data_IF_927985446323
#
_entry.id   IF_927985446323
#
_cell.length_a   1.000
_cell.length_b   1.000
_cell.length_c   1.000
_cell.angle_alpha   90.00
_cell.angle_beta   90.00
_cell.angle_gamma   90.00
#
_symmetry.space_group_name_H-M   'P 1'
#
loop_
_entity.id
_entity.type
_entity.pdbx_description
1 polymer ?
#
# COMPACT_ATOMS: atom_id res chain seq x y z
N UNK A 1 -0.60 16.84 11.89
CA UNK A 1 -0.20 15.74 11.05
C UNK A 1 -0.40 15.34 10.14
N UNK A 2 0.57 15.03 8.97
CA UNK A 2 0.55 15.30 7.66
C UNK A 2 -0.50 14.39 7.44
N UNK A 3 -0.50 14.22 6.16
CA UNK A 3 -1.49 13.16 5.79
C UNK A 3 -1.04 12.13 4.63
N UNK A 4 -1.34 10.53 5.05
CA UNK A 4 -0.47 9.86 3.96
C UNK A 4 -1.56 8.78 3.44
N UNK A 5 -1.41 8.22 1.99
CA UNK A 5 -2.67 8.02 1.13
C UNK A 5 -1.84 6.74 0.38
N UNK A 6 -2.72 5.52 0.98
CA UNK A 6 -2.08 4.54 0.97
C UNK A 6 -2.97 3.61 -0.41
N UNK A 7 -2.63 3.27 -1.31
CA UNK A 7 -2.71 2.84 -2.72
C UNK A 7 -2.52 1.53 -2.78
N UNK A 8 -3.10 0.91 -3.78
CA UNK A 8 -2.83 -0.50 -4.00
C UNK A 8 -3.67 -1.23 -5.73
N UNK A 9 -2.31 -2.22 -6.00
CA UNK A 9 -2.95 -2.61 -7.00
C UNK A 9 -3.02 -3.89 -7.37
N UNK A 10 -4.12 -4.25 -7.74
CA UNK A 10 -4.73 -6.11 -8.00
C UNK A 10 -4.38 -6.00 -9.62
N UNK A 11 -5.33 -6.24 -10.07
CA UNK A 11 -5.28 -6.31 -11.69
C UNK A 11 -6.13 -4.96 -11.93
N UNK A 12 -6.30 -4.17 -11.02
CA UNK A 12 -6.82 -2.37 -11.49
C UNK A 12 -6.42 -1.77 -9.99
N UNK A 13 -5.74 -0.64 -10.09
CA UNK A 13 -5.50 0.26 -8.71
C UNK A 13 -6.78 1.00 -8.26
N UNK A 14 -6.33 0.46 -7.17
CA UNK A 14 -7.20 1.10 -5.97
C UNK A 14 -6.84 2.47 -5.63
N UNK A 15 -7.34 3.74 -5.52
CA UNK A 15 -6.45 4.79 -5.12
C UNK A 15 -7.31 5.32 -3.63
N UNK A 16 -6.63 5.35 -2.74
CA UNK A 16 -7.08 6.14 -1.56
C UNK A 16 -7.47 7.63 -1.58
N UNK A 17 -8.28 8.24 -1.16
CA UNK A 17 -9.21 9.60 -1.44
C UNK A 17 -8.47 10.41 -0.32
N UNK A 18 -8.95 9.60 0.96
CA UNK A 18 -9.27 10.20 1.94
C UNK A 18 -7.79 9.70 3.09
N UNK A 19 -6.89 8.66 2.91
CA UNK A 19 -5.69 9.13 3.60
C UNK A 19 -5.94 8.76 5.20
N UNK A 20 -4.52 8.53 6.04
CA UNK A 20 -4.23 8.76 7.17
C UNK A 20 -3.38 9.76 7.54
N UNK A 21 -3.71 10.46 8.59
CA UNK A 21 -3.15 10.76 9.50
C UNK A 21 -1.66 10.17 10.41
N UNK A 22 -0.41 10.51 10.19
CA UNK A 22 0.78 10.31 10.37
C UNK A 22 1.75 11.33 11.26
N UNK A 23 2.69 11.11 12.32
CA UNK A 23 3.60 11.72 12.43
C UNK A 23 4.38 12.24 11.72
N UNK A 24 4.67 11.27 10.67
CA UNK A 24 5.94 11.56 9.93
C UNK A 24 6.30 10.30 8.76
N UNK A 25 6.99 10.41 7.85
CA UNK A 25 7.03 8.85 6.98
C UNK A 25 7.43 7.73 7.56
N UNK A 26 8.24 8.20 8.60
CA UNK A 26 8.73 6.85 9.00
C UNK A 26 7.27 6.01 9.76
N UNK A 27 6.79 6.38 10.41
CA UNK A 27 4.93 5.75 11.14
C UNK A 27 4.52 5.48 9.44
N UNK A 28 4.39 6.08 8.75
CA UNK A 28 3.09 5.95 7.70
C UNK A 28 4.19 4.78 6.91
N UNK A 29 5.34 4.44 7.10
CA UNK A 29 5.77 3.38 5.94
C UNK A 29 5.99 2.06 6.99
N UNK A 30 5.81 1.97 8.32
CA UNK A 30 5.58 0.93 9.46
C UNK A 30 4.30 0.90 8.97
N UNK A 31 3.37 1.40 8.90
CA UNK A 31 2.02 1.01 8.88
C UNK A 31 1.68 0.73 7.17
N UNK A 32 2.55 1.16 6.21
CA UNK A 32 2.07 0.12 5.07
C UNK A 32 2.64 -1.45 5.16
N UNK A 33 3.45 -1.39 5.60
CA UNK A 33 3.87 -2.99 6.12
C UNK A 33 2.75 -3.73 6.79
N UNK A 34 2.35 -3.30 7.66
CA UNK A 34 0.72 -3.64 8.43
C UNK A 34 0.24 -3.82 7.41
N UNK A 35 -0.24 -3.17 6.73
CA UNK A 35 -1.31 -2.94 5.85
C UNK A 35 -1.33 -3.60 3.89
N UNK A 36 0.00 -4.27 3.88
CA UNK A 36 0.54 -4.95 3.06
C UNK A 36 -0.26 -6.34 3.82
N UNK A 37 0.95 -6.63 5.10
CA UNK A 37 0.36 -7.87 5.51
C UNK A 37 -1.16 -8.17 5.74
N UNK A 38 -2.22 -7.35 6.13
CA UNK A 38 -3.01 -7.24 6.13
C UNK A 38 -3.95 -7.94 4.23
N UNK A 39 -3.65 -7.25 3.78
CA UNK A 39 -3.83 -7.05 1.98
C UNK A 39 -3.60 -8.51 1.63
N UNK A 40 -2.56 -9.36 1.98
CA UNK A 40 -2.09 -10.93 1.80
C UNK A 40 -2.64 -11.54 2.32
N UNK A 41 -3.29 -11.03 3.50
CA UNK A 41 -4.25 -12.20 4.44
C UNK A 41 -5.28 -12.21 3.81
N UNK A 42 -5.60 -11.16 2.87
CA UNK A 42 -7.26 -11.02 2.45
C UNK A 42 -7.48 -11.64 1.35
N UNK A 43 -6.15 -11.71 0.49
CA UNK A 43 -5.98 -12.21 -0.96
C UNK A 43 -5.51 -13.93 -0.49
N UNK A 44 -5.32 -14.14 0.27
CA UNK A 44 -5.59 -15.86 0.33
C UNK A 44 -4.43 -16.31 -1.11
N UNK A 45 -5.23 -17.27 -1.38
CA UNK A 45 -4.92 -18.17 -2.47
C UNK A 45 -5.31 -17.56 -3.97
N UNK A 46 -5.70 -16.23 -4.01
CA UNK A 46 -6.02 -15.37 -5.21
C UNK A 46 -4.59 -14.87 -5.93
N UNK A 47 -3.56 -14.77 -4.67
CA UNK A 47 -2.24 -14.15 -4.58
C UNK A 47 -1.53 -14.71 -6.02
N UNK A 48 -2.06 -16.14 -5.82
CA UNK A 48 -1.20 -16.41 -6.82
C UNK A 48 -1.67 -16.67 -8.49
N UNK A 49 -2.45 -16.21 -8.31
CA UNK A 49 -3.19 -16.08 -10.09
C UNK A 49 -2.98 -14.51 -10.57
N UNK A 50 -2.57 -13.52 -9.89
CA UNK A 50 -2.04 -12.39 -10.13
C UNK A 50 -0.96 -12.47 -10.40
N UNK A 51 -0.32 -12.04 -11.21
CA UNK A 51 1.33 -11.96 -11.34
C UNK A 51 2.14 -10.74 -10.73
N UNK A 52 1.10 -9.87 -10.24
CA UNK A 52 1.37 -8.35 -9.98
C UNK A 52 0.62 -7.58 -8.57
N UNK A 53 1.09 -7.92 -7.42
CA UNK A 53 0.86 -7.15 -6.54
C UNK A 53 1.08 -6.10 -5.91
N UNK A 54 1.11 -4.85 -5.44
CA UNK A 54 1.35 -3.75 -5.06
C UNK A 54 0.71 -2.59 -4.16
N UNK A 55 1.25 -2.19 -3.01
CA UNK A 55 0.86 -1.64 -2.10
C UNK A 55 1.96 -0.03 -1.96
N UNK A 56 1.88 1.49 -2.70
CA UNK A 56 2.75 1.94 -2.31
C UNK A 56 2.04 3.12 -1.52
N UNK A 57 2.74 4.29 -0.87
CA UNK A 57 2.23 5.53 -0.51
C UNK A 57 2.88 6.72 -0.67
N UNK A 58 2.13 7.43 -0.83
CA UNK A 58 1.90 9.01 -1.29
C UNK A 58 1.58 9.46 -0.29
N UNK A 59 2.60 11.03 -0.18
CA UNK A 59 1.79 12.08 0.62
C UNK A 59 1.11 12.93 -0.04
N UNK A 60 0.98 14.26 1.17
CA UNK A 60 -0.34 15.30 0.48
C UNK A 60 -0.13 15.75 -1.03
N UNK A 61 1.53 15.77 -1.21
CA UNK A 61 2.44 16.45 -2.42
C UNK A 61 1.74 14.86 -3.61
N UNK A 62 2.07 14.24 -3.23
CA UNK A 62 1.49 12.82 -4.67
C UNK A 62 2.57 12.49 -4.58
N UNK A 63 3.31 12.64 -3.87
CA UNK A 63 5.39 12.53 -4.08
C UNK A 63 5.35 10.89 -3.42
N UNK A 64 5.40 9.58 -4.01
CA UNK A 64 5.91 8.09 -3.05
C UNK A 64 6.87 8.13 -2.41
N UNK A 65 6.52 7.93 -0.83
CA UNK A 65 7.39 7.53 -0.31
C UNK A 65 7.82 6.45 0.19
N UNK A 66 6.95 5.70 -0.58
CA UNK A 66 7.48 3.65 -0.33
C UNK A 66 6.89 3.49 -0.92
N UNK A 67 7.06 2.24 -1.57
CA UNK A 67 6.60 1.20 -2.00
C UNK A 67 6.86 -0.29 -2.11
N UNK A 68 5.83 -0.94 -1.99
CA UNK A 68 5.91 -2.58 -1.58
C UNK A 68 5.08 -3.64 -2.87
N UNK A 69 6.42 -4.21 -3.00
CA UNK A 69 5.87 -5.11 -4.22
C UNK A 69 5.99 -6.90 -4.04
N UNK A 70 5.15 -7.53 -4.06
CA UNK A 70 4.71 -8.70 -4.52
C UNK A 70 4.73 -9.60 -5.40
N UNK A 71 5.80 -10.52 -5.75
CA UNK A 71 5.51 -11.19 -6.88
C UNK A 71 5.80 -12.54 -6.49
N UNK A 72 5.32 -13.61 -7.89
CA UNK A 72 5.46 -14.70 -7.48
C UNK A 72 6.41 -15.34 -8.83
N UNK A 73 6.98 -16.57 -8.22
CA UNK A 73 7.91 -17.29 -9.11
C UNK A 73 7.55 -18.79 -9.50
#
# INVERSE_FOLDING_TARGET
MPRYFFHARESVDIIDNEGTAFPGPDEARSEAVVAAGEMLNDIGGKFWKSPDWRLWVTDEAGQTICALRFSTE
#
